data_IF_622356034305
#
_entry.id   IF_622356034305
#
_cell.length_a   1.000
_cell.length_b   1.000
_cell.length_c   1.000
_cell.angle_alpha   90.00
_cell.angle_beta   90.00
_cell.angle_gamma   90.00
#
_symmetry.space_group_name_H-M   'P 1'
#
loop_
_entity.id
_entity.type
_entity.pdbx_description
1 polymer ?
#
# COMPACT_ATOMS: atom_id res chain seq x y z
N UNK A 1 16.13 -5.89 17.18
CA UNK A 1 14.58 -5.75 16.97
C UNK A 1 14.21 -4.73 16.25
N UNK A 2 15.19 -3.68 15.83
CA UNK A 2 14.85 -2.73 14.90
C UNK A 2 14.75 -3.08 13.39
N UNK A 3 15.59 -3.67 12.68
CA UNK A 3 15.70 -4.74 11.63
C UNK A 3 14.19 -5.00 11.03
N UNK A 4 13.82 -5.99 12.21
CA UNK A 4 12.52 -6.57 11.79
C UNK A 4 11.60 -5.70 11.48
N UNK A 5 11.11 -4.58 12.17
CA UNK A 5 10.30 -3.40 12.33
C UNK A 5 10.61 -2.72 10.57
N UNK A 6 11.92 -2.33 10.72
CA UNK A 6 11.46 -1.89 9.53
C UNK A 6 11.31 -2.59 8.15
N UNK A 7 11.82 -4.14 8.02
CA UNK A 7 11.37 -5.09 7.15
C UNK A 7 10.14 -4.56 7.18
N UNK A 8 9.30 -5.14 8.01
CA UNK A 8 7.51 -5.29 7.94
C UNK A 8 7.60 -3.69 7.42
N UNK A 9 7.83 -2.73 7.92
CA UNK A 9 7.30 -1.28 7.08
C UNK A 9 7.43 -1.31 5.29
N UNK A 10 8.41 -1.83 5.17
CA UNK A 10 9.33 -1.82 3.50
C UNK A 10 8.51 -2.84 2.73
N UNK A 11 7.53 -3.54 3.64
CA UNK A 11 7.13 -4.82 3.06
C UNK A 11 5.44 -4.35 2.95
N UNK A 12 5.18 -3.72 3.67
CA UNK A 12 4.14 -3.07 4.05
C UNK A 12 3.81 -2.12 2.48
N UNK A 13 4.67 -1.27 2.74
CA UNK A 13 4.64 -0.22 2.04
C UNK A 13 5.12 -0.65 -0.10
N UNK A 14 5.74 -2.00 -0.18
CA UNK A 14 5.60 -2.43 -1.55
C UNK A 14 4.23 -2.98 -1.49
N UNK A 15 3.64 -3.75 -0.72
CA UNK A 15 2.40 -4.10 -0.90
C UNK A 15 1.19 -2.83 -1.30
N UNK A 16 1.35 -2.13 -0.96
CA UNK A 16 0.62 -0.95 -0.60
C UNK A 16 0.84 -0.28 -2.08
N UNK A 17 2.07 0.15 -2.58
CA UNK A 17 2.53 0.28 -3.95
C UNK A 17 2.15 -1.06 -4.72
N UNK A 18 1.76 -2.06 -4.83
CA UNK A 18 1.45 -3.01 -5.62
C UNK A 18 0.01 -3.05 -5.85
N UNK A 19 -0.69 -2.80 -4.54
CA UNK A 19 -2.32 -2.51 -4.76
C UNK A 19 -2.77 -1.32 -5.35
N UNK A 20 -2.09 -0.50 -6.04
CA UNK A 20 -2.27 0.65 -6.41
C UNK A 20 -1.96 0.40 -8.16
N UNK A 21 -1.12 -0.63 -8.53
CA UNK A 21 -0.89 -0.73 -9.98
C UNK A 21 -2.87 -1.02 -10.94
N UNK A 22 -4.15 -1.48 -10.10
CA UNK A 22 -4.97 -1.60 -10.43
C UNK A 22 -5.65 -0.39 -11.18
N UNK A 23 -5.17 0.69 -10.63
CA UNK A 23 -6.39 1.77 -10.64
C UNK A 23 -5.87 2.37 -11.96
N UNK A 24 -7.24 2.13 -12.16
CA UNK A 24 -7.36 2.92 -14.14
C UNK A 24 -6.93 4.47 -14.47
N UNK A 25 -7.46 5.10 -13.29
CA UNK A 25 -6.98 6.16 -13.23
C UNK A 25 -5.65 6.66 -13.28
N UNK A 26 -4.82 7.49 -13.77
CA UNK A 26 -3.18 7.63 -13.76
C UNK A 26 -3.31 8.98 -12.71
N UNK A 27 -4.42 9.59 -13.00
CA UNK A 27 -4.19 10.90 -11.59
C UNK A 27 -4.10 10.47 -10.47
N UNK A 28 -5.37 9.41 -9.97
CA UNK A 28 -5.89 8.71 -8.77
C UNK A 28 -4.42 8.34 -8.31
N UNK A 29 -4.17 7.46 -9.22
CA UNK A 29 -2.76 6.30 -9.26
C UNK A 29 -1.55 7.34 -8.34
N UNK A 30 -1.44 8.46 -9.08
CA UNK A 30 -0.09 9.80 -8.77
C UNK A 30 -0.30 9.84 -7.50
N UNK A 31 -1.63 10.26 -7.38
CA UNK A 31 -1.59 10.74 -5.94
C UNK A 31 -1.77 10.17 -4.55
N UNK A 32 -2.20 8.93 -5.07
CA UNK A 32 -1.82 7.61 -3.86
C UNK A 32 -0.32 7.08 -4.08
N UNK A 33 0.31 7.24 -4.54
CA UNK A 33 1.48 6.75 -4.66
C UNK A 33 2.12 8.09 -3.73
N UNK A 34 2.27 9.50 -4.00
CA UNK A 34 2.59 10.49 -3.10
C UNK A 34 1.86 10.60 -1.74
N UNK A 35 0.46 10.07 -1.16
CA UNK A 35 0.05 9.98 0.09
C UNK A 35 1.18 9.14 0.39
N UNK A 36 1.71 7.80 -0.30
CA UNK A 36 2.12 6.33 0.31
C UNK A 36 3.25 7.11 0.96
N UNK A 37 4.14 7.81 -0.11
CA UNK A 37 5.54 7.97 0.28
C UNK A 37 5.90 9.45 1.23
N UNK A 38 4.91 10.54 1.20
CA UNK A 38 4.39 10.98 2.60
C UNK A 38 4.36 10.60 4.09
N UNK A 39 3.56 9.48 3.75
CA UNK A 39 3.30 8.46 4.72
C UNK A 39 4.64 8.10 5.43
N UNK A 40 5.75 7.31 4.36
CA UNK A 40 6.62 7.04 4.49
C UNK A 40 7.82 8.12 5.28
N UNK A 41 7.77 9.19 4.08
CA UNK A 41 8.85 10.08 4.92
C UNK A 41 9.00 10.51 6.69
N UNK A 42 7.62 10.22 6.84
CA UNK A 42 7.18 10.57 8.13
C UNK A 42 7.59 9.49 9.22
N UNK A 43 7.59 8.49 8.66
CA UNK A 43 8.38 7.05 9.46
C UNK A 43 9.72 7.19 9.78
N UNK A 44 10.21 7.65 8.48
CA UNK A 44 12.34 7.57 8.47
C UNK A 44 12.71 8.26 10.17
N UNK A 45 12.66 9.43 10.35
CA UNK A 45 12.80 10.18 11.76
C UNK A 45 12.49 9.23 13.18
N UNK A 46 11.53 8.49 12.61
CA UNK A 46 10.67 8.05 14.31
C UNK A 46 12.11 6.85 14.92
N UNK A 47 12.52 6.69 15.56
CA UNK A 47 13.26 6.01 16.40
C UNK A 47 12.77 5.22 17.45
N UNK A 48 11.57 5.27 17.72
CA UNK A 48 10.65 4.63 18.93
C UNK A 48 9.67 3.42 18.10
N UNK A 49 10.37 2.56 18.83
CA UNK A 49 9.66 1.22 18.34
C UNK A 49 8.21 1.01 18.42
N UNK A 50 7.51 1.39 19.62
CA UNK A 50 6.39 1.62 20.25
C UNK A 50 5.50 2.53 19.12
N UNK A 51 6.14 3.70 18.84
CA UNK A 51 5.14 4.66 18.00
C UNK A 51 5.61 3.92 16.39
N UNK A 52 5.96 3.45 16.23
CA UNK A 52 6.44 2.58 14.92
C UNK A 52 5.33 2.11 14.41
N UNK A 53 5.07 0.57 15.51
CA UNK A 53 3.94 0.05 15.84
C UNK A 53 2.50 0.24 15.42
N UNK A 54 2.83 1.33 16.33
CA UNK A 54 0.90 2.18 15.99
C UNK A 54 0.74 2.63 14.55
N UNK A 55 1.96 3.20 14.64
CA UNK A 55 1.94 3.75 12.58
C UNK A 55 2.07 2.97 11.36
N UNK A 56 2.29 1.78 11.48
CA UNK A 56 2.29 0.59 10.44
C UNK A 56 0.94 0.05 11.03
N UNK A 57 0.00 0.09 12.00
CA UNK A 57 -1.04 -0.55 12.38
C UNK A 57 -2.21 0.28 11.87
N UNK A 58 -1.68 1.81 11.90
CA UNK A 58 -2.69 3.04 11.59
C UNK A 58 -2.73 3.00 9.89
N UNK A 59 -1.17 2.77 9.05
CA UNK A 59 -1.22 2.39 7.89
C UNK A 59 -1.79 1.54 7.41
N UNK A 60 -1.30 0.35 8.00
CA UNK A 60 -2.26 -0.47 7.68
C UNK A 60 -4.08 -0.91 7.02
N UNK A 61 -4.05 -0.04 8.53
CA UNK A 61 -5.77 0.07 8.42
C UNK A 61 -6.04 0.80 7.02
N UNK A 62 -5.49 2.34 6.99
CA UNK A 62 -6.29 3.07 6.36
C UNK A 62 -5.64 2.68 4.95
N UNK A 63 -4.75 1.77 4.27
CA UNK A 63 -4.51 1.00 3.29
C UNK A 63 -5.51 0.54 3.01
N UNK A 64 -6.21 -0.74 4.18
CA UNK A 64 -7.27 -1.47 3.69
C UNK A 64 -8.70 -0.99 3.54
N UNK A 65 -8.67 0.37 3.94
CA UNK A 65 -9.65 1.41 4.08
C UNK A 65 -10.08 2.08 2.43
N UNK A 66 -8.81 2.72 2.18
CA UNK A 66 -8.91 3.59 0.84
C UNK A 66 -9.12 2.34 -0.02
N UNK A 67 -8.66 1.10 0.15
CA UNK A 67 -8.82 0.01 -1.18
C UNK A 67 -10.58 -0.18 -1.81
N UNK A 68 -11.22 0.02 -0.73
CA UNK A 68 -12.47 -0.18 -1.15
C UNK A 68 -12.76 1.31 -1.79
N UNK A 69 -13.00 2.15 -1.16
CA UNK A 69 -12.94 3.66 -1.96
C UNK A 69 -12.32 4.49 -3.15
N UNK A 70 -11.53 3.56 -3.26
CA UNK A 70 -10.93 3.89 -4.62
C UNK A 70 -11.43 2.70 -5.98
N UNK A 71 -12.50 1.91 -5.49
CA UNK A 71 -13.13 1.37 -6.79
C UNK A 71 -12.63 -0.19 -6.98
N UNK A 72 -11.48 -0.57 -5.94
CA UNK A 72 -10.69 -1.87 -6.03
C UNK A 72 -11.64 -3.33 -5.39
N UNK A 73 -12.66 -2.66 -5.54
CA UNK A 73 -13.51 -3.85 -4.60
C UNK A 73 -13.99 -5.25 -5.73
N UNK A 74 -13.49 -4.81 -7.03
CA UNK A 74 -13.51 -5.50 -7.86
C UNK A 74 -12.77 -6.94 -7.61
N UNK A 75 -11.77 -6.69 -6.41
CA UNK A 75 -10.43 -7.76 -6.78
C UNK A 75 -11.02 -8.64 -5.54
N UNK A 76 -12.19 -8.51 -4.58
CA UNK A 76 -13.05 -9.85 -3.74
C UNK A 76 -13.91 -10.71 -3.88
N UNK A 77 -14.39 -10.67 -5.38
CA UNK A 77 -14.59 -11.74 -5.79
C UNK A 77 -14.80 -11.64 -7.83
N UNK A 78 -14.42 -12.76 -7.78
CA UNK A 78 -14.27 -13.05 -9.63
C UNK A 78 -13.91 -12.46 -11.03
N UNK A 79 -12.72 -12.12 -10.98
CA UNK A 79 -12.67 -11.97 -12.52
C UNK A 79 -11.22 -10.35 -12.80
N UNK A 80 -10.17 -10.42 -11.93
CA UNK A 80 -9.32 -9.56 -12.49
C UNK A 80 -8.87 -10.50 -13.60
N UNK A 81 -9.17 -10.36 -14.97
CA UNK A 81 -8.68 -10.68 -15.65
C UNK A 81 -7.25 -10.19 -16.13
N UNK A 82 -6.52 -11.25 -15.92
CA UNK A 82 -4.84 -11.33 -16.27
C UNK A 82 -4.10 -10.78 -17.79
N UNK A 83 -4.22 -9.23 -17.62
CA UNK A 83 -3.25 -8.66 -18.09
C UNK A 83 -1.79 -9.26 -18.14
N UNK A 84 -2.03 -10.68 -19.18
CA UNK A 84 -0.98 -11.33 -19.49
C UNK A 84 -0.83 -13.08 -20.04
N UNK A 85 -2.16 -13.40 -20.06
CA UNK A 85 -1.97 -14.56 -21.10
C UNK A 85 -1.54 -13.99 -22.85
N UNK A 86 -0.06 -14.74 -22.69
CA UNK A 86 0.39 -14.86 -24.17
C UNK A 86 -0.55 -15.45 -24.88
N UNK A 87 -1.20 -14.91 -25.98
CA UNK A 87 -2.07 -15.69 -26.99
C UNK A 87 -1.08 -16.70 -27.95
N UNK A 88 -1.23 -18.01 -27.52
CA UNK A 88 -0.58 -19.13 -28.23
C UNK A 88 -1.57 -19.21 -29.59
#
# INVERSE_FOLDING_TARGET
MLFLLQTSILRAYRSAIRSTRPLPDSQTRRETLDFFRGELDRLRNITDINILKSNLSTFQRTTKSMLPSLGLTGLSGSGSKLVGQRRS
#
